data_IF_141844355461
#
_entry.id   IF_141844355461
#
_cell.length_a   1.000
_cell.length_b   1.000
_cell.length_c   1.000
_cell.angle_alpha   90.00
_cell.angle_beta   90.00
_cell.angle_gamma   90.00
#
_symmetry.space_group_name_H-M   'P 1'
#
loop_
_entity.id
_entity.type
_entity.pdbx_description
1 polymer ?
#
# COMPACT_ATOMS: atom_id res chain seq x y z
N UNK A 1 -3.72 26.50 9.82
CA UNK A 1 -3.13 24.78 10.72
C UNK A 1 -2.38 24.15 9.42
N UNK A 2 -2.47 23.94 8.48
CA UNK A 2 -2.01 23.12 7.36
C UNK A 2 -0.70 23.93 7.04
N UNK A 3 0.22 23.71 6.99
CA UNK A 3 1.58 23.81 6.02
C UNK A 3 1.64 23.32 3.94
N UNK A 4 1.49 21.25 4.67
CA UNK A 4 1.33 20.98 3.43
C UNK A 4 0.89 20.00 3.72
N UNK A 5 -0.99 19.46 2.62
CA UNK A 5 -1.79 19.15 2.71
C UNK A 5 -1.29 17.20 2.57
N UNK A 6 -0.66 17.49 1.43
CA UNK A 6 -0.16 16.24 0.74
C UNK A 6 0.09 15.17 1.63
N UNK A 7 0.97 15.77 2.83
CA UNK A 7 1.49 15.10 3.81
C UNK A 7 0.40 14.12 5.01
N UNK A 8 -0.69 14.71 5.08
CA UNK A 8 -2.03 14.23 5.64
C UNK A 8 -2.25 13.24 4.92
N UNK A 9 -2.76 12.59 3.62
CA UNK A 9 -2.95 11.65 2.47
C UNK A 9 -2.77 10.25 3.11
N UNK A 10 -3.32 9.55 2.68
CA UNK A 10 -2.63 7.82 2.88
C UNK A 10 -2.23 7.27 2.17
N UNK A 11 -1.75 7.83 1.00
CA UNK A 11 -0.73 7.36 0.18
C UNK A 11 0.43 7.84 -0.11
N UNK A 12 0.95 9.36 0.61
CA UNK A 12 2.36 10.07 0.88
C UNK A 12 2.99 8.71 1.56
N UNK A 13 4.07 8.68 1.17
CA UNK A 13 5.24 8.12 1.54
C UNK A 13 6.21 9.07 2.07
N UNK A 14 6.56 8.55 2.95
CA UNK A 14 7.35 9.48 3.72
C UNK A 14 9.23 9.35 3.04
N UNK A 15 10.13 10.29 3.29
CA UNK A 15 11.09 9.85 2.63
C UNK A 15 12.22 8.95 3.84
N UNK A 16 11.56 8.58 4.94
CA UNK A 16 12.46 7.72 5.72
C UNK A 16 11.23 7.10 6.40
N UNK A 17 11.53 5.51 6.32
CA UNK A 17 10.56 4.62 6.60
C UNK A 17 10.97 4.12 8.65
N UNK A 18 10.76 4.66 9.24
CA UNK A 18 11.02 4.63 10.49
C UNK A 18 10.17 3.24 11.02
N UNK A 19 10.47 2.21 12.53
CA UNK A 19 9.61 1.12 12.44
C UNK A 19 10.45 0.34 11.59
N UNK A 20 10.30 -0.06 10.75
CA UNK A 20 10.13 -0.79 9.56
C UNK A 20 12.00 -1.40 9.14
N UNK A 21 13.10 -1.25 9.82
CA UNK A 21 14.11 -1.32 9.07
C UNK A 21 14.86 -2.54 9.08
N UNK A 22 14.10 -3.12 9.85
CA UNK A 22 14.42 -5.14 9.77
C UNK A 22 13.85 -5.34 8.47
N UNK A 23 12.41 -5.15 8.26
CA UNK A 23 11.51 -5.24 7.68
C UNK A 23 12.20 -5.06 6.11
N UNK A 24 12.84 -3.73 5.66
CA UNK A 24 13.32 -2.49 4.63
C UNK A 24 14.41 -3.53 4.57
N UNK A 25 15.41 -3.97 5.24
CA UNK A 25 16.57 -4.80 4.66
C UNK A 25 16.19 -5.77 4.51
N UNK A 26 15.91 -6.34 4.95
CA UNK A 26 15.33 -8.14 4.70
C UNK A 26 14.96 -7.86 2.85
N UNK A 27 13.68 -7.37 2.57
CA UNK A 27 12.97 -6.98 1.43
C UNK A 27 14.01 -6.66 0.74
N UNK A 28 15.09 -5.80 0.67
CA UNK A 28 15.91 -5.04 -0.30
C UNK A 28 17.20 -6.07 0.09
N UNK A 29 17.11 -7.07 0.60
CA UNK A 29 18.31 -8.41 0.45
C UNK A 29 17.60 -9.39 -0.45
N UNK A 30 16.14 -9.58 -0.90
CA UNK A 30 15.67 -10.73 -1.93
C UNK A 30 15.85 -9.79 -3.20
N UNK A 31 15.86 -8.56 -3.15
CA UNK A 31 15.71 -7.99 -4.93
C UNK A 31 17.33 -7.65 -4.79
N UNK A 32 17.92 -7.76 -4.45
CA UNK A 32 19.73 -7.45 -4.40
C UNK A 32 19.94 -8.30 -5.53
N UNK A 33 19.76 -9.51 -6.05
CA UNK A 33 19.86 -10.75 -7.33
C UNK A 33 19.95 -9.27 -8.67
N UNK A 34 18.47 -8.81 -8.68
CA UNK A 34 18.35 -7.62 -9.60
C UNK A 34 19.58 -7.12 -10.14
N UNK A 35 19.88 -6.33 -9.13
CA UNK A 35 20.80 -5.11 -9.00
C UNK A 35 22.01 -5.38 -9.93
N UNK A 36 22.22 -7.17 -10.21
CA UNK A 36 23.13 -7.90 -10.62
C UNK A 36 23.25 -8.60 -11.86
N UNK A 37 21.65 -8.11 -12.74
CA UNK A 37 21.29 -8.95 -13.45
C UNK A 37 20.80 -10.49 -13.63
N UNK A 38 20.57 -10.57 -12.77
CA UNK A 38 19.94 -12.03 -11.84
C UNK A 38 18.67 -11.52 -11.49
N UNK A 39 17.42 -12.73 -11.81
CA UNK A 39 16.53 -13.00 -11.25
C UNK A 39 16.53 -13.03 -9.45
N UNK A 40 15.42 -12.17 -9.65
CA UNK A 40 14.74 -12.43 -7.81
C UNK A 40 13.77 -13.39 -7.90
N UNK A 41 13.65 -14.13 -6.56
CA UNK A 41 12.24 -14.97 -6.15
C UNK A 41 10.82 -13.47 -5.75
N UNK A 42 10.11 -14.38 -6.19
CA UNK A 42 8.79 -13.60 -5.89
C UNK A 42 8.96 -13.35 -4.32
N UNK A 43 8.16 -11.83 -4.01
CA UNK A 43 7.81 -11.85 -2.39
C UNK A 43 6.64 -11.49 -1.85
N UNK A 44 6.14 -12.36 -1.42
CA UNK A 44 5.27 -12.19 -0.56
C UNK A 44 4.92 -11.62 1.03
N UNK A 45 4.31 -10.33 1.05
CA UNK A 45 4.17 -9.49 2.01
C UNK A 45 2.65 -9.40 2.69
N UNK A 46 2.52 -9.26 3.98
CA UNK A 46 1.60 -9.89 4.61
C UNK A 46 1.45 -9.33 6.32
N UNK A 47 -0.11 -9.50 6.66
CA UNK A 47 0.19 -8.53 8.03
C UNK A 47 -1.52 -8.22 7.81
N UNK A 48 -1.92 -7.49 8.95
CA UNK A 48 -2.98 -7.02 8.97
C UNK A 48 -3.23 -5.70 8.39
N UNK A 49 -4.61 -5.41 7.85
CA UNK A 49 -4.78 -3.70 7.47
C UNK A 49 -3.73 -2.25 7.93
N UNK A 50 -3.54 -1.52 7.39
CA UNK A 50 -2.73 -0.53 7.89
C UNK A 50 -1.96 -0.78 8.70
N UNK A 51 -0.60 -1.54 8.44
CA UNK A 51 0.68 -2.15 8.89
C UNK A 51 1.61 -1.84 7.84
N UNK A 52 1.16 -0.68 6.52
CA UNK A 52 2.40 -0.37 5.86
C UNK A 52 2.95 -1.22 5.00
N UNK A 53 2.11 -2.64 4.51
CA UNK A 53 2.60 -3.34 3.65
C UNK A 53 2.87 -2.71 1.86
N UNK A 54 2.00 -2.06 1.77
CA UNK A 54 1.93 -1.22 0.61
C UNK A 54 3.11 -0.10 0.19
N UNK A 55 2.98 0.49 1.32
CA UNK A 55 4.21 1.48 1.87
C UNK A 55 5.71 1.39 1.63
N UNK A 56 5.69 -0.40 2.00
CA UNK A 56 6.84 -0.67 2.58
C UNK A 56 7.23 -1.26 0.83
N UNK A 57 6.33 -1.70 0.52
CA UNK A 57 7.28 -2.50 -1.09
C UNK A 57 7.14 -1.01 -1.83
N UNK A 58 6.40 -0.35 -1.93
CA UNK A 58 6.88 0.78 -3.15
C UNK A 58 8.21 1.25 -2.38
N UNK A 59 8.21 1.86 -1.00
CA UNK A 59 9.79 2.54 -0.60
C UNK A 59 10.72 1.60 -1.50
N UNK A 60 10.55 0.67 -0.74
CA UNK A 60 12.04 -0.04 -1.50
C UNK A 60 12.10 -0.33 -2.77
N UNK A 61 11.12 -0.74 -3.96
CA UNK A 61 11.51 -0.98 -5.03
C UNK A 61 11.60 0.50 -5.77
N UNK A 62 11.09 2.05 -5.17
CA UNK A 62 11.21 3.27 -5.65
C UNK A 62 12.99 3.46 -4.62
N UNK A 63 13.35 3.10 -3.91
CA UNK A 63 14.77 2.88 -3.76
C UNK A 63 15.51 2.54 -4.44
N UNK A 64 14.95 1.06 -4.77
CA UNK A 64 15.73 0.28 -5.98
C UNK A 64 16.18 0.88 -7.25
N UNK A 65 15.16 1.33 -7.92
CA UNK A 65 14.81 2.49 -9.29
C UNK A 65 15.88 3.42 -9.33
N UNK A 66 16.13 3.85 -8.19
CA UNK A 66 16.95 5.06 -8.33
C UNK A 66 18.52 4.91 -8.22
N UNK A 67 19.08 3.66 -7.22
CA UNK A 67 19.70 3.09 -7.51
C UNK A 67 20.56 2.44 -8.50
N UNK A 68 19.86 1.79 -9.44
CA UNK A 68 20.13 0.53 -10.49
C UNK A 68 19.04 1.22 -11.51
N UNK A 69 19.85 1.61 -12.62
CA UNK A 69 19.19 1.47 -14.02
C UNK A 69 18.69 0.42 -14.80
N UNK A 70 17.96 0.10 -15.48
CA UNK A 70 17.68 -0.78 -16.54
C UNK A 70 16.40 -1.89 -14.94
N UNK A 71 16.04 -1.13 -14.30
CA UNK A 71 14.54 -1.47 -13.36
C UNK A 71 13.46 -1.10 -13.96
N UNK A 72 12.04 -1.38 -13.78
CA UNK A 72 11.29 -0.62 -14.20
C UNK A 72 10.46 -1.30 -13.08
N UNK A 73 9.03 -0.32 -12.61
CA UNK A 73 8.21 -1.64 -11.72
C UNK A 73 6.80 -0.66 -11.92
N UNK A 74 5.81 -1.60 -12.14
CA UNK A 74 4.26 -1.51 -12.15
C UNK A 74 3.96 -1.81 -10.95
N UNK A 75 2.63 -0.83 -10.73
CA UNK A 75 1.70 -1.16 -9.48
C UNK A 75 0.12 -1.31 -9.93
N UNK A 76 -0.74 -2.08 -9.25
CA UNK A 76 -1.58 -2.35 -9.45
C UNK A 76 -2.18 -2.75 -8.03
N UNK A 77 -3.47 -2.11 -7.00
CA UNK A 77 -4.39 -2.67 -6.38
C UNK A 77 -5.53 -3.38 -7.15
N UNK A 78 -5.62 -4.99 -6.31
CA UNK A 78 -6.54 -5.71 -6.94
C UNK A 78 -8.13 -5.56 -6.69
N UNK A 79 -8.03 -4.54 -5.82
CA UNK A 79 -9.62 -3.97 -5.41
C UNK A 79 -10.48 -3.22 -6.74
N UNK A 80 -9.58 -2.35 -6.81
CA UNK A 80 -9.57 -0.93 -8.10
C UNK A 80 -10.38 -2.00 -9.73
N UNK A 81 -8.33 -3.12 -9.93
CA UNK A 81 -8.45 -3.56 -10.69
C UNK A 81 -8.38 -5.13 -10.59
N UNK A 82 -9.75 -5.50 -10.59
CA UNK A 82 -10.05 -6.91 -10.32
C UNK A 82 -9.39 -7.64 -11.39
N UNK A 83 -9.79 -7.38 -13.02
CA UNK A 83 -10.04 -8.21 -13.92
C UNK A 83 -8.41 -8.18 -14.39
N UNK A 84 -8.36 -9.43 -15.45
CA UNK A 84 -6.76 -9.69 -15.83
C UNK A 84 -6.65 -8.37 -16.49
N UNK A 85 -7.29 -7.92 -17.36
CA UNK A 85 -7.51 -6.71 -18.20
C UNK A 85 -6.81 -5.48 -17.47
N UNK A 86 -7.09 -5.03 -16.51
CA UNK A 86 -7.38 -4.12 -15.65
C UNK A 86 -5.72 -4.04 -14.87
N UNK A 87 -5.50 -5.41 -14.55
CA UNK A 87 -4.45 -5.45 -13.78
C UNK A 87 -3.07 -5.04 -14.63
N UNK A 88 -2.90 -5.68 -15.62
CA UNK A 88 -1.91 -5.82 -16.61
C UNK A 88 -1.98 -4.54 -17.37
N UNK A 89 -3.08 -3.50 -17.60
CA UNK A 89 -2.91 -2.00 -17.98
C UNK A 89 -2.24 -1.48 -17.36
N UNK A 90 -2.54 -1.79 -15.74
CA UNK A 90 -2.19 -0.77 -14.24
C UNK A 90 -0.67 -1.08 -14.40
N UNK A 91 -0.34 -2.35 -14.49
CA UNK A 91 1.14 -2.45 -14.47
C UNK A 91 2.08 -2.06 -15.46
N UNK A 92 1.50 -2.53 -16.97
CA UNK A 92 2.50 -1.35 -17.81
C UNK A 92 2.72 0.20 -18.23
N UNK A 93 1.60 0.77 -17.63
CA UNK A 93 1.10 1.96 -17.83
C UNK A 93 2.09 2.37 -16.46
N UNK A 94 2.45 1.59 -15.33
CA UNK A 94 3.64 2.08 -14.32
C UNK A 94 4.70 2.05 -14.76
N UNK A 95 4.90 1.01 -15.29
CA UNK A 95 5.68 0.65 -16.33
C UNK A 95 6.88 1.58 -17.66
N UNK A 96 5.96 2.89 -17.89
CA UNK A 96 5.84 3.79 -19.21
C UNK A 96 5.58 2.97 -20.02
N UNK A 97 5.07 1.90 -19.94
CA UNK A 97 4.78 1.27 -21.68
C UNK A 97 3.41 0.68 -22.24
N UNK A 98 2.37 1.91 -21.43
CA UNK A 98 1.35 1.51 -21.83
C UNK A 98 0.16 2.98 -22.31
N UNK A 99 0.99 3.88 -22.37
CA UNK A 99 0.57 5.47 -22.70
C UNK A 99 -0.14 5.31 -24.28
N UNK A 100 -0.06 4.34 -25.26
CA UNK A 100 -0.58 4.05 -26.33
C UNK A 100 -1.84 3.09 -25.92
N UNK A 101 -2.00 2.39 -24.87
CA UNK A 101 -2.95 1.34 -24.87
C UNK A 101 -4.32 2.10 -24.28
N UNK A 102 -5.38 1.21 -24.25
CA UNK A 102 -6.41 1.62 -23.90
C UNK A 102 -6.99 0.05 -22.92
N UNK A 103 -7.68 0.17 -21.72
CA UNK A 103 -7.80 -0.42 -20.86
C UNK A 103 -9.10 -1.52 -21.90
N UNK A 104 -9.87 -0.95 -22.26
CA UNK A 104 -10.84 -1.35 -23.39
C UNK A 104 -10.56 -1.66 -24.39
N UNK A 105 -10.67 -2.93 -25.25
CA UNK A 105 -10.62 -3.56 -26.69
C UNK A 105 -9.20 -3.61 -26.76
N UNK A 106 -7.83 -3.55 -25.49
CA UNK A 106 -6.70 -4.12 -25.54
C UNK A 106 -7.28 -6.09 -25.43
N UNK A 107 -6.10 -6.29 -26.05
CA UNK A 107 -6.21 -7.68 -25.86
C UNK A 107 -5.14 -7.69 -24.44
N UNK A 108 -5.02 -8.57 -23.33
CA UNK A 108 -4.12 -9.05 -22.57
C UNK A 108 -2.75 -9.82 -22.93
N UNK A 109 -3.26 -10.19 -24.44
CA UNK A 109 -1.68 -10.88 -24.55
C UNK A 109 -1.14 -9.16 -25.54
N UNK A 110 -1.40 -8.50 -26.05
CA UNK A 110 -0.48 -7.00 -26.31
C UNK A 110 0.39 -6.23 -24.71
N UNK A 111 -0.46 -6.35 -23.74
CA UNK A 111 -0.02 -6.12 -22.36
C UNK A 111 1.84 -7.14 -21.88
N UNK A 112 1.23 -8.31 -22.12
CA UNK A 112 2.24 -9.34 -21.44
C UNK A 112 3.25 -9.56 -23.07
N UNK A 113 3.33 -9.36 -24.04
CA UNK A 113 4.51 -8.97 -25.13
C UNK A 113 5.20 -7.59 -24.97
N UNK A 114 4.18 -6.35 -24.32
CA UNK A 114 4.93 -5.35 -23.96
C UNK A 114 5.66 -5.33 -22.71
N UNK A 115 5.54 -6.32 -21.94
CA UNK A 115 6.51 -6.53 -20.63
C UNK A 115 7.94 -7.84 -21.01
N UNK A 116 7.23 -8.68 -21.98
CA UNK A 116 8.39 -9.64 -22.76
C UNK A 116 9.65 -8.55 -23.37
N UNK A 117 9.35 -7.56 -24.02
CA UNK A 117 9.92 -7.10 -24.90
C UNK A 117 10.93 -5.91 -24.42
N UNK A 118 10.51 -5.97 -23.04
CA UNK A 118 11.27 -4.69 -22.36
C UNK A 118 12.46 -5.65 -22.10
N UNK A 119 13.78 -4.68 -22.19
CA UNK A 119 15.35 -5.13 -21.96
C UNK A 119 15.37 -4.77 -19.90
N UNK A 120 14.90 -4.18 -19.76
CA UNK A 120 14.82 -3.79 -18.21
C UNK A 120 14.01 -5.05 -17.38
N UNK A 121 14.60 -5.24 -16.37
CA UNK A 121 14.13 -6.35 -15.14
C UNK A 121 12.54 -5.51 -14.81
N UNK A 122 11.69 -6.19 -15.00
CA UNK A 122 10.40 -5.82 -14.35
C UNK A 122 9.46 -5.98 -13.08
N UNK A 123 9.58 -4.68 -12.19
CA UNK A 123 9.08 -5.26 -10.70
C UNK A 123 7.57 -5.30 -10.89
N UNK A 124 6.85 -6.20 -10.64
CA UNK A 124 4.86 -6.21 -10.39
C UNK A 124 4.92 -6.30 -9.14
N UNK A 125 4.16 -5.03 -8.70
CA UNK A 125 3.60 -4.76 -7.36
C UNK A 125 1.56 -5.02 -7.50
N UNK A 126 1.62 -6.36 -6.98
CA UNK A 126 -0.42 -6.52 -6.97
C UNK A 126 -0.37 -6.59 -5.36
N UNK A 127 -0.98 -5.31 -5.47
CA UNK A 127 -1.61 -5.12 -3.87
C UNK A 127 -2.87 -5.10 -3.34
N UNK A 128 -2.95 -5.78 -2.61
CA UNK A 128 -4.63 -6.67 -2.14
C UNK A 128 -4.90 -8.03 -3.28
N UNK A 129 -4.04 -8.87 -3.14
CA UNK A 129 -4.04 -9.82 -4.60
C UNK A 129 -4.54 -10.93 -4.28
N UNK A 130 -5.50 -11.16 -2.58
CA UNK A 130 -6.32 -11.99 -2.11
C UNK A 130 -7.63 -11.68 -3.06
N UNK A 131 -8.01 -10.69 -3.49
CA UNK A 131 -9.38 -10.57 -3.80
C UNK A 131 -9.03 -10.17 -5.30
N UNK A 132 -7.96 -10.97 -6.23
CA UNK A 132 -8.40 -10.68 -7.46
C UNK A 132 -9.20 -11.65 -8.42
N UNK A 133 -9.96 -11.52 -9.31
CA UNK A 133 -10.96 -12.40 -10.15
C UNK A 133 -10.09 -13.63 -10.71
N UNK A 134 -9.03 -13.34 -11.56
CA UNK A 134 -8.41 -14.21 -12.17
C UNK A 134 -6.98 -14.39 -11.83
N UNK A 135 -7.06 -15.30 -11.23
CA UNK A 135 -5.63 -15.92 -10.78
C UNK A 135 -4.59 -15.90 -12.13
N UNK A 136 -4.85 -16.13 -12.85
CA UNK A 136 -4.10 -16.91 -13.71
C UNK A 136 -3.33 -15.51 -14.66
N UNK A 137 -3.29 -14.19 -14.13
CA UNK A 137 -2.64 -13.54 -14.55
C UNK A 137 -1.51 -13.85 -13.48
N UNK A 138 -1.48 -13.54 -12.42
CA UNK A 138 -0.28 -14.31 -11.29
C UNK A 138 0.00 -15.21 -12.12
N UNK A 139 0.14 -16.43 -12.68
CA UNK A 139 0.88 -17.38 -13.28
C UNK A 139 1.82 -16.74 -14.73
N UNK A 140 0.65 -15.87 -15.47
CA UNK A 140 1.06 -15.15 -16.49
C UNK A 140 2.28 -14.56 -16.50
N UNK A 141 2.35 -13.76 -15.11
CA UNK A 141 3.79 -12.83 -14.74
C UNK A 141 4.54 -13.71 -14.40
N UNK A 142 4.61 -14.83 -13.55
CA UNK A 142 5.43 -15.77 -13.56
C UNK A 142 6.33 -16.14 -14.71
N UNK A 143 5.43 -16.59 -15.22
CA UNK A 143 5.92 -17.14 -17.00
C UNK A 143 6.86 -16.08 -17.75
N UNK A 144 6.84 -14.90 -17.06
CA UNK A 144 7.51 -13.71 -18.13
C UNK A 144 9.09 -14.02 -17.42
N UNK A 145 9.91 -13.95 -18.54
CA UNK A 145 11.50 -13.78 -18.12
C UNK A 145 11.76 -12.15 -17.34
N UNK A 146 12.45 -12.05 -16.41
CA UNK A 146 13.27 -10.60 -15.91
C UNK A 146 12.03 -10.45 -15.13
N UNK A 147 10.99 -11.24 -14.43
CA UNK A 147 9.91 -10.54 -14.07
C UNK A 147 9.90 -10.75 -12.55
N UNK A 148 10.20 -9.80 -11.23
CA UNK A 148 9.74 -10.53 -10.22
C UNK A 148 8.17 -9.36 -9.72
N UNK A 149 7.39 -10.77 -9.13
CA UNK A 149 6.55 -10.12 -8.35
C UNK A 149 6.44 -9.78 -6.75
N UNK A 150 5.59 -9.26 -6.45
CA UNK A 150 5.37 -8.38 -5.07
C UNK A 150 3.91 -8.51 -4.87
N UNK A 151 3.71 -9.99 -4.04
CA UNK A 151 2.46 -9.81 -3.57
C UNK A 151 2.22 -9.34 -2.14
N UNK A 152 0.87 -8.78 -2.33
CA UNK A 152 0.56 -8.30 -0.90
C UNK A 152 -1.05 -8.67 -0.83
N UNK A 153 -0.89 -9.33 0.29
CA UNK A 153 -2.27 -9.53 0.89
C UNK A 153 -2.57 -9.68 2.49
N UNK A 154 -3.36 -10.10 3.04
CA UNK A 154 -3.76 -10.07 4.54
C UNK A 154 -3.26 -11.01 5.06
N UNK A 155 -3.23 -12.05 4.57
CA UNK A 155 -3.32 -13.65 5.17
C UNK A 155 -2.42 -14.40 4.00
N UNK A 156 -1.35 -15.17 4.65
CA UNK A 156 -1.17 -16.40 3.31
C UNK A 156 -2.04 -17.50 3.45
N UNK A 157 -2.20 -17.52 4.70
CA UNK A 157 -3.43 -18.82 4.37
C UNK A 157 -4.40 -18.59 3.55
N UNK A 158 -5.00 -17.28 3.70
CA UNK A 158 -6.29 -16.93 2.70
C UNK A 158 -5.65 -17.11 1.01
N UNK A 159 -4.78 -16.47 1.13
CA UNK A 159 -4.68 -15.74 -0.04
C UNK A 159 -4.35 -17.19 -0.79
N UNK A 160 -3.99 -18.09 -0.29
CA UNK A 160 -3.83 -19.80 -0.90
C UNK A 160 -4.68 -20.84 -0.63
N UNK A 161 -5.51 -20.49 -0.07
CA UNK A 161 -6.99 -20.85 -0.16
C UNK A 161 -7.26 -20.62 -1.47
N UNK A 162 -7.63 -19.45 -1.62
CA UNK A 162 -8.52 -18.74 -2.90
C UNK A 162 -8.07 -19.20 -4.20
N UNK A 163 -6.36 -19.42 -4.07
CA UNK A 163 -5.63 -19.51 -5.49
C UNK A 163 -5.63 -21.10 -6.17
N UNK A 164 -5.90 -20.84 -7.86
CA UNK A 164 -5.38 -22.72 -8.44
C UNK A 164 -4.15 -23.37 -7.42
N UNK A 165 -4.11 -24.33 -7.41
CA UNK A 165 -2.84 -25.32 -6.82
C UNK A 165 -1.66 -24.82 -7.99
N UNK A 166 -1.90 -24.53 -8.75
CA UNK A 166 -0.22 -24.39 -10.03
C UNK A 166 -0.24 -22.93 -9.38
N UNK A 167 -0.52 -21.99 -9.10
CA UNK A 167 -0.35 -20.51 -8.72
C UNK A 167 0.12 -20.61 -7.43
N UNK A 168 -0.28 -21.96 -6.30
CA UNK A 168 0.02 -21.85 -5.00
C UNK A 168 1.27 -22.24 -4.63
N UNK A 169 1.78 -23.92 -6.18
CA UNK A 169 3.22 -24.19 -5.82
C UNK A 169 4.09 -23.41 -6.71
N UNK A 170 4.07 -22.32 -7.26
CA UNK A 170 4.80 -21.31 -7.30
C UNK A 170 4.94 -20.34 -6.90
N UNK A 171 4.12 -19.77 -5.65
CA UNK A 171 4.15 -18.83 -4.80
C UNK A 171 4.89 -19.74 -3.45
N UNK A 172 4.81 -21.06 -3.68
CA UNK A 172 5.59 -21.40 -2.25
C UNK A 172 6.91 -20.92 -1.84
N UNK A 173 7.49 -20.87 -3.11
CA UNK A 173 9.35 -20.43 -3.13
C UNK A 173 9.29 -18.85 -2.44
N UNK A 174 8.50 -17.88 -2.30
CA UNK A 174 8.17 -17.07 -2.47
C UNK A 174 8.86 -16.42 -1.12
N UNK A 175 10.15 -15.17 -1.36
CA UNK A 175 10.10 -15.09 -0.05
C UNK A 175 9.27 -14.00 0.75
N UNK A 176 9.51 -14.15 2.12
CA UNK A 176 8.61 -13.89 3.25
C UNK A 176 8.49 -12.64 3.64
N UNK A 177 7.72 -11.53 3.59
CA UNK A 177 7.53 -10.50 4.64
C UNK A 177 6.42 -10.31 5.29
N UNK A 178 6.52 -10.53 6.74
CA UNK A 178 5.58 -10.10 7.40
C UNK A 178 5.70 -8.96 8.30
N UNK A 179 4.50 -8.02 8.60
CA UNK A 179 4.44 -6.68 8.98
C UNK A 179 3.42 -7.28 9.92
N UNK A 180 2.95 -6.48 11.61
CA UNK A 180 3.01 -6.69 12.52
C UNK A 180 2.21 -5.33 13.00
N UNK A 181 0.90 -5.48 13.55
CA UNK A 181 0.48 -4.14 13.71
C UNK A 181 1.27 -3.46 14.53
N UNK A 182 1.46 -1.84 14.66
CA UNK A 182 2.12 -0.90 15.06
C UNK A 182 2.04 -1.26 16.69
N UNK A 183 3.15 -0.54 17.62
CA UNK A 183 2.88 -0.47 18.81
C UNK A 183 2.47 0.89 19.08
N UNK A 184 1.35 1.54 20.10
CA UNK A 184 1.15 2.95 20.74
C UNK A 184 2.37 3.83 20.10
N UNK A 185 3.43 3.71 21.21
CA UNK A 185 4.82 4.36 20.48
C UNK A 185 4.94 4.80 18.85
N UNK A 186 5.03 3.58 18.10
CA UNK A 186 5.23 3.75 16.87
C UNK A 186 4.32 4.29 16.21
N UNK A 187 3.37 4.41 16.50
CA UNK A 187 2.06 5.11 16.04
C UNK A 187 1.90 6.46 16.02
N UNK A 188 2.18 6.97 17.60
CA UNK A 188 2.52 8.38 18.09
C UNK A 188 3.68 8.59 17.06
N UNK A 189 4.97 8.30 17.22
CA UNK A 189 6.18 8.68 15.82
C UNK A 189 5.86 8.74 14.50
N UNK A 190 5.07 8.29 14.09
CA UNK A 190 4.34 8.10 12.72
C UNK A 190 3.08 9.53 12.65
N UNK A 191 2.54 9.90 13.46
CA UNK A 191 1.81 10.65 13.69
C UNK A 191 2.58 11.74 14.01
N UNK A 192 3.24 11.83 15.01
CA UNK A 192 4.44 13.23 14.55
C UNK A 192 5.14 13.64 13.60
N UNK A 193 5.80 12.51 12.61
CA UNK A 193 6.10 12.41 11.57
C UNK A 193 5.04 13.58 10.17
N UNK A 194 3.80 13.38 10.21
CA UNK A 194 2.99 13.71 9.82
C UNK A 194 2.49 15.24 9.86
N UNK A 195 2.30 15.64 11.52
CA UNK A 195 2.47 16.66 12.05
C UNK A 195 3.51 17.54 11.73
N UNK A 196 5.21 17.22 12.22
CA UNK A 196 5.65 18.03 11.74
C UNK A 196 6.24 18.47 10.24
N UNK A 197 5.58 17.76 8.86
CA UNK A 197 6.13 17.72 7.65
C UNK A 197 4.68 18.67 7.31
N UNK A 198 2.96 18.40 7.86
CA UNK A 198 2.19 18.84 7.00
C UNK A 198 1.70 19.73 7.85
N UNK A 199 1.24 19.98 9.18
CA UNK A 199 1.27 21.29 9.46
C UNK A 199 2.15 22.47 10.52
N UNK A 200 1.56 23.42 10.69
CA UNK A 200 2.10 24.07 11.50
C UNK A 200 2.50 23.83 13.03
N UNK A 201 3.93 23.93 13.13
CA UNK A 201 4.68 24.32 14.56
C UNK A 201 3.25 24.52 15.73
N UNK A 202 2.85 23.72 16.73
CA UNK A 202 2.33 23.82 18.11
C UNK A 202 0.82 24.16 17.74
N UNK A 203 0.27 23.35 16.64
CA UNK A 203 -1.22 23.36 16.05
C UNK A 203 -1.72 21.73 16.82
N UNK A 204 -1.19 20.71 17.36
CA UNK A 204 -1.10 19.24 17.70
C UNK A 204 -0.90 19.40 19.10
N UNK A 205 -1.17 19.06 19.92
CA UNK A 205 -0.59 18.84 21.55
C UNK A 205 -0.47 17.11 21.23
N UNK A 206 0.77 16.97 22.76
CA UNK A 206 0.52 15.23 23.05
C UNK A 206 -0.59 14.74 23.09
N UNK A 207 -1.66 15.11 23.58
CA UNK A 207 -2.53 13.99 24.17
C UNK A 207 -3.60 13.77 23.11
N UNK A 208 -3.56 14.85 21.95
CA UNK A 208 -3.99 14.14 20.62
C UNK A 208 -3.91 13.71 19.82
N UNK A 209 -2.09 13.27 20.09
CA UNK A 209 -1.33 12.04 19.33
C UNK A 209 -2.13 10.94 20.26
N UNK A 210 -1.39 10.96 21.54
CA UNK A 210 -1.47 9.78 22.14
C UNK A 210 -3.34 9.22 21.85
N UNK A 211 -4.08 10.19 22.02
CA UNK A 211 -5.79 9.49 22.36
C UNK A 211 -5.92 8.82 20.58
N UNK A 212 -5.45 9.54 19.43
CA UNK A 212 -5.65 8.85 17.86
C UNK A 212 -4.94 7.51 18.30
N UNK A 213 -3.59 7.49 18.65
CA UNK A 213 -2.77 6.08 18.47
C UNK A 213 -3.34 5.06 19.22
N UNK A 214 -4.16 5.22 20.51
CA UNK A 214 -4.92 4.35 21.17
C UNK A 214 -6.28 4.08 20.41
N UNK A 215 -6.83 4.90 19.84
CA UNK A 215 -8.03 4.90 19.22
C UNK A 215 -7.66 4.09 18.00
N UNK A 216 -6.30 4.08 17.25
CA UNK A 216 -6.24 3.43 16.23
C UNK A 216 -5.41 1.80 16.38
N UNK A 217 -5.45 1.83 17.35
CA UNK A 217 -5.14 0.27 17.74
C UNK A 217 -4.00 -0.75 16.44
N UNK A 218 -3.13 0.28 16.71
CA UNK A 218 -2.23 -0.56 16.15
C UNK A 218 -2.19 -0.42 14.21
N UNK A 219 -3.36 -0.28 13.76
CA UNK A 219 -3.67 0.40 12.64
C UNK A 219 -3.00 2.16 12.25
N UNK A 220 -2.08 2.24 11.66
CA UNK A 220 -1.68 3.72 11.03
C UNK A 220 -2.46 4.60 10.05
N UNK A 221 -3.26 3.67 8.92
CA UNK A 221 -3.95 3.96 8.21
C UNK A 221 -5.54 4.68 8.80
N UNK A 222 -6.00 4.16 9.91
CA UNK A 222 -6.96 4.83 10.96
C UNK A 222 -6.68 6.00 11.32
N UNK A 223 -5.12 5.71 11.92
CA UNK A 223 -4.42 6.97 12.71
C UNK A 223 -4.14 8.50 12.12
N UNK A 224 -4.10 7.99 10.55
CA UNK A 224 -3.59 8.98 9.52
C UNK A 224 -5.09 9.77 8.99
N UNK A 225 -5.79 9.07 9.02
CA UNK A 225 -7.31 9.27 8.56
C UNK A 225 -7.72 10.40 9.65
N UNK A 226 -7.78 9.74 11.10
CA UNK A 226 -8.05 10.36 12.37
C UNK A 226 -7.39 11.88 12.23
N UNK A 227 -6.30 11.60 12.55
CA UNK A 227 -5.42 12.82 12.45
C UNK A 227 -6.00 14.23 11.30
N UNK A 228 -6.31 13.75 9.84
CA UNK A 228 -6.58 14.48 8.58
C UNK A 228 -7.90 15.38 8.70
N UNK A 229 -9.00 14.02 9.53
CA UNK A 229 -10.12 14.41 9.91
C UNK A 229 -10.24 15.25 11.11
N UNK A 230 -9.52 14.71 11.98
CA UNK A 230 -9.41 15.79 13.02
C UNK A 230 -9.15 17.57 12.85
N UNK A 231 -8.24 17.29 12.33
CA UNK A 231 -7.79 18.58 11.36
C UNK A 231 -8.64 19.43 10.86
N UNK A 232 -9.57 18.95 9.96
CA UNK A 232 -10.03 18.99 8.99
C UNK A 232 -12.06 20.16 9.80
N UNK A 233 -12.26 19.06 10.90
CA UNK A 233 -13.08 19.51 12.04
C UNK A 233 -12.68 20.21 12.78
N UNK A 234 -11.47 20.49 13.34
CA UNK A 234 -10.97 22.15 14.27
C UNK A 234 -10.86 23.21 13.03
N UNK A 235 -10.52 22.88 11.66
CA UNK A 235 -10.56 24.23 10.89
C UNK A 235 -12.15 24.60 10.31
N UNK A 236 -13.00 23.48 10.75
CA UNK A 236 -14.62 24.07 10.13
C UNK A 236 -14.74 24.82 11.87
N UNK A 237 -14.51 24.68 13.19
CA UNK A 237 -14.65 24.81 14.02
C UNK A 237 -14.06 26.00 13.99
N UNK A 238 -13.42 26.78 13.46
CA UNK A 238 -12.55 27.88 13.53
C UNK A 238 -11.87 27.94 14.30
N UNK A 239 -11.23 27.14 15.34
CA UNK A 239 -10.69 26.10 16.20
C UNK A 239 -8.84 26.52 15.12
N UNK A 240 -7.95 27.37 16.53
CA UNK A 240 -6.17 27.59 16.20
C UNK A 240 -5.54 26.23 15.96
N UNK A 241 -6.48 25.35 16.99
CA UNK A 241 -5.76 24.27 17.94
C UNK A 241 -6.81 22.68 17.09
N UNK A 242 -5.74 21.91 16.84
CA UNK A 242 -6.23 20.16 17.12
C UNK A 242 -6.88 20.14 18.26
N UNK A 243 -7.55 19.47 19.01
CA UNK A 243 -8.02 18.82 20.65
C UNK A 243 -8.45 17.76 20.42
N UNK A 244 -8.64 17.44 21.35
CA UNK A 244 -9.45 15.81 21.87
C UNK A 244 -10.76 15.68 20.85
N UNK A 245 -11.42 16.81 21.41
CA UNK A 245 -12.98 17.05 21.14
C UNK A 245 -12.99 16.71 19.86
N UNK A 246 -12.22 17.38 18.62
CA UNK A 246 -12.38 17.61 17.33
C UNK A 246 -12.28 15.81 17.14
N UNK A 247 -11.53 14.89 17.25
CA UNK A 247 -10.97 13.44 17.17
C UNK A 247 -12.22 12.81 17.60
N UNK A 248 -13.27 13.06 18.87
CA UNK A 248 -14.45 12.75 19.63
C UNK A 248 -15.60 12.74 18.45
N UNK A 249 -15.51 14.58 17.95
CA UNK A 249 -17.02 14.17 17.02
C UNK A 249 -16.96 13.75 16.08
N UNK A 250 -15.41 13.78 15.21
CA UNK A 250 -15.81 13.34 13.75
C UNK A 250 -15.86 11.25 14.14
N UNK A 251 -15.66 10.42 15.44
CA UNK A 251 -16.18 9.68 15.87
C UNK A 251 -17.66 9.11 16.29
N UNK A 252 -18.12 9.82 16.78
CA UNK A 252 -19.99 10.24 17.06
C UNK A 252 -20.46 10.19 15.25
N UNK A 253 -19.92 11.13 14.51
CA UNK A 253 -20.19 11.34 13.79
C UNK A 253 -20.57 9.63 12.57
N UNK A 254 -19.10 9.02 12.72
CA UNK A 254 -19.33 7.84 12.17
C UNK A 254 -19.80 6.77 12.83
N UNK A 255 -20.17 6.54 14.16
CA UNK A 255 -21.05 5.62 14.56
C UNK A 255 -22.63 5.93 14.47
N UNK A 256 -22.96 7.41 14.40
CA UNK A 256 -24.43 8.06 13.75
C UNK A 256 -24.89 7.29 12.18
N UNK A 257 -23.83 7.12 11.42
CA UNK A 257 -24.08 7.10 10.04
C UNK A 257 -24.01 5.61 9.87
N UNK A 258 -23.36 5.01 10.40
CA UNK A 258 -23.49 3.17 10.69
C UNK A 258 -24.87 2.98 11.42
N UNK A 259 -25.52 3.56 12.33
CA UNK A 259 -26.54 2.98 12.78
C UNK A 259 -27.86 3.11 11.80
N UNK A 260 -27.83 4.73 11.18
CA UNK A 260 -28.88 5.08 10.29
C UNK A 260 -28.84 3.81 9.22
N UNK A 261 -27.79 3.52 8.53
CA UNK A 261 -27.59 2.59 7.82
C UNK A 261 -28.26 1.31 7.97
N UNK A 262 -28.18 0.74 9.54
CA UNK A 262 -28.36 -0.43 9.58
C UNK A 262 -30.23 -0.47 9.73
N UNK A 263 -30.68 0.64 10.37
CA UNK A 263 -32.03 0.96 10.57
C UNK A 263 -32.58 1.10 9.32
N UNK A 264 -32.40 1.55 8.20
CA UNK A 264 -32.86 1.47 6.90
C UNK A 264 -32.75 0.23 6.03
N UNK A 265 -32.06 -0.18 6.37
CA UNK A 265 -31.79 -2.31 5.90
C UNK A 265 -32.70 -2.93 6.37
N UNK A 266 -33.53 -2.73 7.50
CA UNK A 266 -34.07 -3.37 8.26
C UNK A 266 -35.95 -3.14 8.35
N UNK A 267 -36.06 -1.88 7.69
CA UNK A 267 -37.31 -1.45 7.48
C UNK A 267 -37.49 -1.63 6.00
#
# INVERSE_FOLDING_TARGET
MIHDARVLKEDWVPRELHHREGQIQHFSSELKPITHGLGAENILVTGPSGTGKTTIAKYVVEQLTQQVLGIRYGYTNCISDSTKAAVCHSLVQGAGRGNDLRPEGTSTSIYFNRLREMDDHFVAILDEVDVIEDDRVIHALHDLPDVTMILIAVSEDDLFTDLDSRVVSRLRGAAKVTLDKYSHAELCDILWGRVDHGLRAGVVADDVVDYIADVAAGNARHAITLLRRGVREAMASEDERLAVRHVQAIRADAREEIHDRHVDTLG
#
